data_IF_469136869878
#
_entry.id   IF_469136869878
#
_cell.length_a   1.000
_cell.length_b   1.000
_cell.length_c   1.000
_cell.angle_alpha   90.00
_cell.angle_beta   90.00
_cell.angle_gamma   90.00
#
_symmetry.space_group_name_H-M   'P 1'
#
loop_
_entity.id
_entity.type
_entity.pdbx_description
1 polymer ?
#
# COMPACT_ATOMS: atom_id res chain seq x y z
N UNK A 1 33.16 -2.18 12.89
CA UNK A 1 32.97 -0.79 12.68
C UNK A 1 32.26 -0.19 12.15
N UNK A 2 33.05 -0.08 10.70
CA UNK A 2 32.70 1.39 9.33
C UNK A 2 30.94 0.60 8.64
N UNK A 3 31.16 -0.80 8.90
CA UNK A 3 29.57 -1.41 7.89
C UNK A 3 28.41 -1.61 9.28
N UNK A 4 28.43 -1.03 10.57
CA UNK A 4 27.37 -0.69 11.49
C UNK A 4 27.35 0.92 11.27
N UNK A 5 28.19 1.65 11.06
CA UNK A 5 27.85 2.79 10.88
C UNK A 5 27.19 3.18 9.76
N UNK A 6 27.57 2.62 8.21
CA UNK A 6 26.95 2.38 7.20
C UNK A 6 25.37 2.26 7.28
N UNK A 7 24.76 1.26 7.85
CA UNK A 7 23.96 1.16 7.99
C UNK A 7 22.77 2.07 8.93
N UNK A 8 23.13 2.43 9.98
CA UNK A 8 23.04 3.64 10.64
C UNK A 8 22.57 4.70 10.15
N UNK A 9 23.49 5.02 9.23
CA UNK A 9 23.44 6.47 8.10
C UNK A 9 22.39 6.26 7.14
N UNK A 10 22.43 4.80 6.35
CA UNK A 10 21.35 4.51 5.57
C UNK A 10 19.80 4.56 6.22
N UNK A 11 19.82 4.53 7.19
CA UNK A 11 18.62 4.52 8.16
C UNK A 11 17.98 5.81 8.36
N UNK A 12 18.89 6.44 8.58
CA UNK A 12 18.93 7.95 8.74
C UNK A 12 18.73 8.48 7.84
N UNK A 13 19.54 8.30 6.46
CA UNK A 13 18.88 8.83 5.15
C UNK A 13 17.27 8.82 4.42
N UNK A 14 17.35 7.17 4.76
CA UNK A 14 15.52 6.93 4.14
C UNK A 14 14.86 7.54 5.19
N UNK A 15 14.91 8.06 6.46
CA UNK A 15 14.09 8.54 7.58
C UNK A 15 13.69 10.02 6.87
N UNK A 16 14.73 10.61 6.97
CA UNK A 16 15.12 11.99 6.12
C UNK A 16 14.00 12.10 5.05
N UNK A 17 14.67 11.35 3.92
CA UNK A 17 13.40 11.46 2.54
C UNK A 17 12.19 10.94 3.42
N UNK A 18 11.77 10.35 3.44
CA UNK A 18 9.91 10.20 4.58
C UNK A 18 10.05 11.21 5.13
N UNK A 19 10.42 11.73 5.99
CA UNK A 19 10.30 13.18 6.46
C UNK A 19 10.30 14.11 5.51
N UNK A 20 10.79 14.16 4.58
CA UNK A 20 11.06 15.29 3.31
C UNK A 20 9.64 15.24 2.48
N UNK A 21 9.45 14.19 2.14
CA UNK A 21 8.41 13.25 1.84
C UNK A 21 7.02 13.85 2.20
N UNK A 22 6.63 13.64 3.72
CA UNK A 22 6.08 14.42 4.13
C UNK A 22 5.54 15.91 4.36
N UNK A 23 6.47 16.28 4.52
CA UNK A 23 6.82 17.75 4.91
C UNK A 23 6.98 18.39 2.89
N UNK A 24 6.83 17.86 2.40
CA UNK A 24 6.70 18.06 0.64
C UNK A 24 5.06 18.17 0.73
N UNK A 25 4.23 16.90 0.70
CA UNK A 25 2.77 17.43 1.46
C UNK A 25 2.02 18.20 1.82
N UNK A 26 2.61 18.94 3.06
CA UNK A 26 2.12 20.28 3.69
C UNK A 26 1.96 20.83 3.12
N UNK A 27 2.90 21.23 2.07
CA UNK A 27 2.65 22.75 1.26
C UNK A 27 2.24 22.99 -0.18
N UNK A 28 1.91 22.10 -0.44
CA UNK A 28 1.13 21.79 -1.80
C UNK A 28 -1.07 22.55 -1.50
N UNK A 29 -1.33 22.63 -0.32
CA UNK A 29 -2.79 23.19 0.26
C UNK A 29 -3.57 23.92 0.08
N UNK A 30 -3.28 24.77 -1.18
CA UNK A 30 -3.92 26.23 -1.92
C UNK A 30 -4.45 25.25 -3.17
N UNK A 31 -6.07 25.08 -3.24
CA UNK A 31 -6.76 24.79 -4.38
C UNK A 31 -6.66 23.05 -4.86
N UNK A 32 -7.19 22.61 -4.26
CA UNK A 32 -7.92 21.53 -4.85
C UNK A 32 -9.76 21.32 -4.26
N UNK A 33 -10.78 21.97 -5.28
CA UNK A 33 -12.04 21.33 -4.76
C UNK A 33 -12.56 20.21 -4.65
N UNK A 34 -13.50 20.64 -3.49
CA UNK A 34 -14.52 19.03 -4.08
C UNK A 34 -14.63 17.64 -4.66
N UNK A 35 -13.02 17.42 -4.34
CA UNK A 35 -12.39 16.09 -4.75
C UNK A 35 -11.53 15.89 -3.75
N UNK A 36 -12.02 14.41 -3.32
CA UNK A 36 -11.72 13.81 -2.00
C UNK A 36 -9.49 13.55 -2.72
N UNK A 37 -8.70 14.06 -1.76
CA UNK A 37 -7.49 14.36 -2.52
C UNK A 37 -6.30 13.12 -3.20
N UNK A 38 -5.64 13.30 -3.92
CA UNK A 38 -5.07 11.87 -4.15
C UNK A 38 -4.55 10.69 -3.29
N UNK A 39 -4.27 11.32 -2.19
CA UNK A 39 -2.88 10.36 -1.00
C UNK A 39 -4.25 10.22 0.01
N UNK A 40 -4.68 8.58 0.18
CA UNK A 40 -4.83 7.70 1.29
C UNK A 40 -4.01 7.26 2.01
N UNK A 41 -4.19 7.36 3.49
CA UNK A 41 -4.00 6.63 4.30
C UNK A 41 -4.55 6.10 5.27
N UNK A 42 -4.31 4.94 5.68
CA UNK A 42 -5.00 3.80 7.08
C UNK A 42 -4.83 2.93 7.66
N UNK A 43 -5.33 1.62 7.24
CA UNK A 43 -5.40 0.84 8.43
C UNK A 43 -5.52 -1.03 7.63
N UNK A 44 -5.16 -1.72 7.28
CA UNK A 44 -5.03 -3.18 6.67
C UNK A 44 -5.32 -4.11 8.10
N UNK A 45 -6.31 -5.05 7.57
CA UNK A 45 -6.50 -6.19 8.39
C UNK A 45 -6.03 -7.40 7.98
N UNK A 46 -5.95 -8.79 8.07
CA UNK A 46 -5.68 -9.98 7.46
C UNK A 46 -4.69 -10.34 7.11
N UNK A 47 -3.55 -10.69 5.71
CA UNK A 47 -2.47 -11.08 5.87
C UNK A 47 -1.61 -9.73 4.44
N UNK A 48 -1.27 -9.13 4.99
CA UNK A 48 -0.78 -8.33 6.28
C UNK A 48 -1.89 -8.10 7.24
N UNK A 49 -1.58 -7.47 8.46
CA UNK A 49 -2.31 -6.31 9.43
C UNK A 49 -1.24 -5.34 9.22
N UNK A 50 -1.64 -3.67 9.52
CA UNK A 50 -0.69 -3.00 9.69
C UNK A 50 -1.32 -1.40 9.53
N UNK A 51 -0.34 -0.62 8.53
CA UNK A 51 -0.59 0.57 7.67
C UNK A 51 -1.08 0.87 6.27
N UNK A 52 -1.61 0.86 5.78
CA UNK A 52 -1.71 1.20 4.35
C UNK A 52 -2.06 2.26 3.74
N UNK A 53 -1.39 2.48 2.76
CA UNK A 53 -1.83 4.01 1.31
C UNK A 53 -2.10 3.12 0.38
N UNK A 54 -2.71 4.68 -0.25
CA UNK A 54 -3.42 4.48 -1.97
C UNK A 54 -2.72 6.10 -2.51
N UNK A 55 -2.16 5.80 -3.43
CA UNK A 55 -1.94 7.04 -4.22
C UNK A 55 -2.30 6.93 -6.02
N UNK A 56 -3.39 7.82 -6.35
CA UNK A 56 -3.90 7.85 -7.34
C UNK A 56 -3.26 8.75 -8.55
N UNK A 57 -2.87 8.04 -9.26
CA UNK A 57 -2.03 8.52 -10.47
C UNK A 57 -2.69 9.18 -11.36
N UNK A 58 -4.07 8.81 -11.54
CA UNK A 58 -4.92 9.18 -12.92
C UNK A 58 -6.58 8.60 -12.07
N UNK A 59 -7.44 8.69 -12.79
CA UNK A 59 -8.76 8.62 -12.53
C UNK A 59 -8.68 6.93 -11.98
N UNK A 60 -8.06 6.02 -12.98
CA UNK A 60 -8.19 4.79 -13.29
C UNK A 60 -7.05 3.94 -12.71
N UNK A 61 -5.95 4.80 -12.25
CA UNK A 61 -4.39 4.00 -11.89
C UNK A 61 -4.34 4.44 -10.54
N UNK A 62 -3.13 3.37 -9.65
CA UNK A 62 -3.04 4.41 -8.43
C UNK A 62 -1.91 3.30 -7.59
N UNK A 63 -0.93 3.92 -6.94
CA UNK A 63 0.05 3.01 -6.41
C UNK A 63 -0.51 2.85 -5.39
N UNK A 64 -0.84 1.44 -4.47
CA UNK A 64 -0.56 0.96 -3.14
C UNK A 64 0.27 0.65 -2.08
N UNK A 65 0.30 0.49 -0.94
CA UNK A 65 1.02 -0.08 -0.42
C UNK A 65 1.14 0.11 1.09
N UNK A 66 1.61 -0.74 2.07
CA UNK A 66 1.74 -0.76 3.31
C UNK A 66 2.67 -1.02 4.32
N UNK A 67 3.05 -1.11 5.30
CA UNK A 67 3.89 -2.04 6.52
C UNK A 67 3.16 -2.81 7.29
N UNK A 68 3.41 -3.95 7.32
CA UNK A 68 2.75 -5.08 8.64
C UNK A 68 3.51 -4.37 9.72
N UNK A 69 2.10 -4.53 11.19
CA UNK A 69 2.90 -4.53 12.56
C UNK A 69 2.42 -6.30 12.82
N UNK A 70 3.90 -6.82 12.53
CA UNK A 70 3.67 -8.22 12.93
C UNK A 70 5.26 -8.87 13.72
N UNK A 71 5.66 -9.95 13.41
CA UNK A 71 6.90 -10.56 14.34
C UNK A 71 8.05 -10.12 13.40
N UNK A 72 7.44 -10.07 11.76
CA UNK A 72 8.19 -9.45 10.52
C UNK A 72 7.57 -8.90 9.81
N UNK A 73 8.44 -7.53 9.61
CA UNK A 73 8.07 -6.56 8.75
C UNK A 73 8.03 -6.67 7.30
N UNK A 74 6.19 -6.59 6.85
CA UNK A 74 6.46 -6.54 5.34
C UNK A 74 6.11 -5.23 4.71
N UNK A 75 7.02 -5.00 3.66
CA UNK A 75 6.86 -3.79 3.15
C UNK A 75 5.93 -3.75 1.46
N UNK A 76 5.25 -3.55 1.79
CA UNK A 76 4.27 -4.16 -0.06
C UNK A 76 4.35 -2.48 -0.93
N UNK A 77 4.21 -2.85 -2.16
CA UNK A 77 3.57 -1.91 -3.10
C UNK A 77 3.17 -2.71 -4.49
N UNK A 78 2.35 -1.93 -4.59
CA UNK A 78 1.89 -2.31 -5.96
C UNK A 78 0.80 -0.96 -6.88
N UNK A 79 1.09 -1.56 -8.53
CA UNK A 79 0.28 -0.55 -9.49
C UNK A 79 -1.11 -1.50 -9.59
N UNK A 80 -2.43 -0.66 -9.31
CA UNK A 80 -3.51 -0.89 -9.51
C UNK A 80 -4.26 -0.19 -10.13
N UNK A 81 -4.99 -1.13 -11.39
CA UNK A 81 -6.20 -0.47 -12.71
C UNK A 81 -7.20 -0.67 -11.77
N UNK A 82 -8.48 0.60 -11.99
CA UNK A 82 -9.79 0.07 -11.27
C UNK A 82 -11.12 0.54 -12.61
N UNK A 83 -11.66 -0.61 -12.38
CA UNK A 83 -12.58 -0.90 -13.28
C UNK A 83 -14.34 0.09 -12.42
N UNK A 84 -14.49 1.31 -13.09
CA UNK A 84 -15.89 1.19 -12.58
C UNK A 84 -17.15 0.90 -13.29
N UNK A 85 -16.89 0.45 -14.34
CA UNK A 85 -18.16 0.04 -14.82
C UNK A 85 -18.92 -1.19 -14.56
N UNK A 86 -17.46 -2.48 -14.19
CA UNK A 86 -18.39 -3.36 -13.42
C UNK A 86 -18.93 -3.70 -12.27
N UNK A 87 -19.38 -2.78 -11.61
CA UNK A 87 -20.50 -3.07 -10.16
C UNK A 87 -20.79 -0.75 -10.06
N UNK A 88 -21.67 -1.08 -9.76
CA UNK A 88 -22.29 0.60 -10.03
C UNK A 88 -23.49 0.41 -8.88
N UNK A 89 -23.40 0.99 -7.77
CA UNK A 89 -24.21 0.73 -6.92
C UNK A 89 -25.04 2.52 -6.52
N UNK A 90 -26.50 2.20 -5.94
CA UNK A 90 -26.79 3.39 -6.24
C UNK A 90 -26.27 4.77 -5.31
N UNK A 91 -25.26 4.38 -4.30
CA UNK A 91 -24.24 5.62 -3.90
C UNK A 91 -22.66 5.08 -3.83
N UNK A 92 -22.29 6.21 -3.94
CA UNK A 92 -20.77 5.92 -3.69
C UNK A 92 -20.48 5.12 -5.26
N UNK A 93 -18.94 4.42 -5.15
CA UNK A 93 -18.27 3.87 -6.48
C UNK A 93 -17.31 2.93 -5.79
N UNK A 94 -18.33 1.33 -6.53
CA UNK A 94 -17.53 0.21 -6.27
C UNK A 94 -16.71 -0.60 -7.30
N UNK A 95 -15.32 0.40 -7.87
CA UNK A 95 -14.40 -0.40 -8.99
C UNK A 95 -14.32 -1.68 -8.42
N UNK A 96 -14.23 -2.64 -8.82
CA UNK A 96 -13.11 -3.29 -9.60
C UNK A 96 -11.54 -3.03 -9.55
N UNK A 97 -10.39 -3.34 -8.70
CA UNK A 97 -9.60 -3.02 -9.26
C UNK A 97 -8.64 -4.54 -9.04
N UNK A 98 -7.70 -4.43 -9.71
CA UNK A 98 -6.54 -5.47 -10.11
C UNK A 98 -5.53 -4.74 -10.36
N UNK A 99 -4.73 -5.88 -10.59
CA UNK A 99 -2.84 -5.58 -10.79
C UNK A 99 -1.95 -5.90 -10.04
N UNK A 100 -0.35 -5.70 -9.79
CA UNK A 100 0.58 -6.38 -9.79
C UNK A 100 1.58 -5.28 -8.77
N UNK A 101 2.60 -6.59 -8.38
CA UNK A 101 3.34 -5.35 -6.99
C UNK A 101 4.14 -6.34 -6.38
N UNK A 102 5.26 -6.09 -5.48
CA UNK A 102 6.18 -6.87 -4.95
C UNK A 102 5.76 -6.53 -3.60
N UNK A 103 6.49 -7.80 -2.64
CA UNK A 103 6.80 -7.62 -1.18
C UNK A 103 8.10 -7.53 -0.74
N UNK A 104 8.59 -7.35 0.18
CA UNK A 104 9.63 -7.31 0.93
C UNK A 104 9.50 -7.96 2.37
N UNK A 105 9.50 -9.11 2.31
CA UNK A 105 9.27 -9.49 4.31
C UNK A 105 11.03 -9.47 4.71
N UNK A 106 10.93 -8.64 5.97
CA UNK A 106 12.13 -8.24 6.87
C UNK A 106 12.40 -9.39 7.79
N UNK A 107 12.90 -10.33 8.13
CA UNK A 107 12.58 -11.37 9.16
C UNK A 107 13.84 -10.55 10.19
N UNK A 108 13.72 -10.58 11.12
CA UNK A 108 14.64 -10.53 12.43
C UNK A 108 15.23 -10.98 13.01
N UNK A 109 15.53 -12.18 12.64
CA UNK A 109 16.60 -13.38 13.24
C UNK A 109 17.77 -13.90 12.16
N UNK A 110 17.21 -13.81 11.43
CA UNK A 110 18.58 -14.76 10.31
C UNK A 110 18.92 -14.42 8.84
N UNK A 111 18.67 -12.86 8.67
CA UNK A 111 19.33 -12.58 7.29
C UNK A 111 18.50 -12.68 6.19
N UNK A 112 17.78 -13.33 6.29
CA UNK A 112 16.85 -14.10 4.96
C UNK A 112 15.62 -13.29 4.73
N UNK A 113 16.42 -12.16 4.01
CA UNK A 113 15.19 -10.88 3.69
C UNK A 113 14.24 -11.66 1.64
N UNK A 114 12.99 -12.25 2.00
CA UNK A 114 12.62 -12.60 0.52
C UNK A 114 12.21 -11.47 -0.15
N UNK A 115 12.41 -11.60 -1.21
CA UNK A 115 11.19 -10.85 -1.92
C UNK A 115 10.36 -11.68 -2.53
N UNK A 116 8.72 -11.05 -2.85
CA UNK A 116 7.94 -11.17 -2.81
C UNK A 116 7.12 -10.70 -4.83
N UNK A 117 6.71 -11.41 -5.46
CA UNK A 117 6.02 -10.89 -6.55
C UNK A 117 4.29 -11.22 -6.38
N UNK A 118 3.51 -10.59 -6.41
CA UNK A 118 2.24 -10.18 -6.04
C UNK A 118 1.12 -10.21 -7.42
N UNK A 119 0.34 -10.59 -7.22
CA UNK A 119 -0.95 -10.38 -8.30
C UNK A 119 -2.24 -9.97 -7.27
N UNK A 120 -2.78 -9.05 -7.92
CA UNK A 120 -3.78 -8.31 -6.80
C UNK A 120 -4.78 -8.28 -7.52
N UNK A 121 -6.50 -8.39 -7.08
CA UNK A 121 -7.66 -8.24 -7.37
C UNK A 121 -8.32 -7.78 -5.79
N UNK A 122 -9.40 -7.05 -6.66
CA UNK A 122 -10.17 -6.64 -5.21
C UNK A 122 -11.23 -5.62 -5.63
N UNK A 123 -12.24 -5.13 -4.09
CA UNK A 123 -12.97 -4.21 -4.60
C UNK A 123 -12.40 -3.09 -3.19
N UNK A 124 -12.78 -1.60 -4.22
CA UNK A 124 -12.93 -0.72 -3.16
C UNK A 124 -13.87 -0.06 -3.60
N UNK A 125 -14.66 0.35 -2.07
CA UNK A 125 -15.72 1.17 -2.01
C UNK A 125 -15.44 2.82 -2.01
N UNK A 126 -15.55 3.59 -2.20
CA UNK A 126 -15.05 5.13 -2.13
C UNK A 126 -16.78 5.48 -1.83
N UNK A 127 -16.73 6.13 -0.56
CA UNK A 127 -17.67 7.25 -0.21
C UNK A 127 -17.93 8.23 -1.10
N UNK A 128 -19.18 8.89 -1.87
CA UNK A 128 -18.87 10.14 -2.34
C UNK A 128 -19.18 11.42 -0.94
N UNK A 129 -19.92 10.78 -0.08
CA UNK A 129 -19.70 12.20 1.21
C UNK A 129 -18.58 11.92 2.47
N UNK A 130 -17.53 11.34 1.82
CA UNK A 130 -16.60 11.34 3.19
C UNK A 130 -15.13 11.50 2.74
N UNK A 131 -14.37 11.71 3.02
CA UNK A 131 -13.18 11.47 2.48
C UNK A 131 -12.53 10.40 2.46
N UNK A 132 -12.94 8.24 2.41
CA UNK A 132 -12.70 7.62 3.27
C UNK A 132 -12.85 6.71 1.92
N UNK A 133 -11.96 5.53 1.76
CA UNK A 133 -12.42 4.59 1.22
C UNK A 133 -12.00 3.46 2.06
N UNK A 134 -12.67 2.04 1.76
CA UNK A 134 -12.83 0.70 1.76
C UNK A 134 -12.43 -0.58 0.77
N UNK A 135 -11.60 -1.20 1.19
CA UNK A 135 -11.07 -2.21 0.66
C UNK A 135 -10.85 -3.64 1.00
N UNK A 136 -11.01 -4.51 0.10
CA UNK A 136 -11.17 -5.65 0.30
C UNK A 136 -10.29 -6.73 -1.03
N UNK A 137 -8.90 -7.42 -0.36
CA UNK A 137 -8.22 -7.92 -1.71
C UNK A 137 -7.94 -9.44 -1.29
N UNK A 138 -7.55 -9.68 -2.08
CA UNK A 138 -7.15 -11.28 -2.47
C UNK A 138 -5.72 -10.96 -3.60
N UNK A 139 -5.15 -11.61 -2.98
CA UNK A 139 -3.61 -11.59 -3.63
C UNK A 139 -2.74 -12.60 -4.29
N UNK A 140 -2.44 -13.49 -4.97
CA UNK A 140 -1.21 -14.37 -5.22
C UNK A 140 -0.26 -14.20 -4.63
N UNK A 141 0.24 -14.67 -4.01
CA UNK A 141 1.84 -14.14 -3.84
C UNK A 141 3.33 -15.23 -4.09
N UNK A 142 3.85 -15.20 -4.94
CA UNK A 142 5.14 -15.77 -5.21
C UNK A 142 6.40 -15.57 -4.37
N UNK A 143 6.70 -15.79 -3.38
CA UNK A 143 7.80 -15.49 -2.01
C UNK A 143 9.00 -16.51 -3.02
N UNK A 144 9.83 -15.46 -3.35
CA UNK A 144 11.54 -16.66 -3.56
C UNK A 144 12.66 -15.53 -2.28
N UNK A 145 12.71 -16.61 -1.64
CA UNK A 145 14.14 -17.18 -0.65
C UNK A 145 14.78 -17.86 -1.04
N UNK A 146 16.01 -18.94 -0.18
CA UNK A 146 15.93 -20.04 -0.17
C UNK A 146 15.44 -20.96 -1.54
N UNK A 147 13.90 -21.29 -1.17
CA UNK A 147 12.98 -22.11 -2.02
C UNK A 147 12.03 -21.23 -2.57
N UNK A 148 11.28 -21.44 -3.59
CA UNK A 148 9.94 -20.27 -4.10
C UNK A 148 9.06 -21.14 -3.74
N UNK A 149 8.19 -20.45 -2.73
CA UNK A 149 6.75 -20.40 -2.25
C UNK A 149 5.77 -19.82 -3.42
N UNK A 150 4.58 -20.37 -3.20
CA UNK A 150 3.48 -20.02 -3.73
C UNK A 150 2.36 -19.86 -2.37
N UNK A 151 1.82 -18.27 -2.28
CA UNK A 151 0.73 -18.29 -1.12
C UNK A 151 -0.13 -17.46 -1.67
N UNK A 152 -1.13 -17.71 -1.02
CA UNK A 152 -2.88 -16.74 -1.25
C UNK A 152 -2.99 -16.05 0.00
N UNK A 153 -2.70 -14.95 -0.14
CA UNK A 153 -3.14 -13.46 1.10
C UNK A 153 -4.76 -12.89 0.93
N UNK A 154 -4.75 -12.44 1.95
CA UNK A 154 -6.43 -11.89 1.72
C UNK A 154 -6.09 -10.30 2.76
N UNK A 155 -6.86 -9.68 2.18
CA UNK A 155 -7.01 -8.02 3.45
C UNK A 155 -7.84 -7.79 2.92
N UNK A 156 -8.48 -6.35 4.29
CA UNK A 156 -9.23 -6.22 4.32
C UNK A 156 -8.84 -3.94 4.49
N UNK A 157 -9.35 -3.47 4.62
CA UNK A 157 -8.91 -2.26 5.12
C UNK A 157 -9.59 -0.95 4.73
N UNK A 158 -9.77 0.67 5.05
CA UNK A 158 -10.23 1.45 5.37
C UNK A 158 -8.63 2.79 5.03
N UNK A 159 -8.65 3.89 4.30
CA UNK A 159 -8.16 4.96 3.99
C UNK A 159 -8.58 5.88 4.15
N UNK A 160 -8.17 7.04 4.69
CA UNK A 160 -9.08 8.55 4.78
C UNK A 160 -7.66 9.07 4.16
N UNK A 161 -8.68 10.08 3.10
CA UNK A 161 -8.05 11.29 2.29
C UNK A 161 -7.95 12.38 2.13
N UNK A 162 -6.47 13.46 1.95
CA UNK A 162 -6.07 14.09 1.81
C UNK A 162 -5.84 15.18 0.58
#
# INVERSE_FOLDING_TARGET
MKKLFVKTMLRSIALILVLSAIAQGAVAQSAQSAGSGKFGLGLMVGSPVGICFKYWLNEINALTGGISLGSGPVIQLNYLWHNFSAITPDEGRLPVHYGFGAQIYTGSERNNSTLGLRGVIGLTYIFDRAPVDMFLELAPLLEMGDHSELRLTASAGARFYF
#
